data_IF_251499550370
#
_entry.id   IF_251499550370
#
_cell.length_a   1.000
_cell.length_b   1.000
_cell.length_c   1.000
_cell.angle_alpha   90.00
_cell.angle_beta   90.00
_cell.angle_gamma   90.00
#
_symmetry.space_group_name_H-M   'P 1'
#
loop_
_entity.id
_entity.type
_entity.pdbx_description
1 polymer ?
#
# COMPACT_ATOMS: atom_id res chain seq x y z
N UNK A 1 8.37 7.65 15.66
CA UNK A 1 8.84 6.06 15.30
C UNK A 1 10.15 5.72 14.38
N UNK A 2 10.58 4.89 14.93
CA UNK A 2 12.31 4.50 14.31
C UNK A 2 12.57 4.48 13.09
N UNK A 3 13.60 5.18 12.02
CA UNK A 3 13.55 5.47 10.37
C UNK A 3 13.50 4.01 10.21
N UNK A 4 14.27 2.92 10.76
CA UNK A 4 13.89 1.93 10.12
C UNK A 4 12.91 0.96 9.72
N UNK A 5 11.96 1.09 10.94
CA UNK A 5 10.69 0.61 10.72
C UNK A 5 9.43 1.80 10.28
N UNK A 6 9.91 2.92 9.93
CA UNK A 6 9.37 3.83 8.71
C UNK A 6 10.09 3.30 7.31
N UNK A 7 11.06 3.43 6.56
CA UNK A 7 11.39 2.60 5.88
C UNK A 7 10.69 1.27 5.41
N UNK A 8 10.23 0.69 6.19
CA UNK A 8 10.19 -1.04 6.46
C UNK A 8 8.50 -1.11 5.88
N UNK A 9 8.04 0.14 6.64
CA UNK A 9 6.26 0.01 6.24
C UNK A 9 6.19 0.48 5.40
N UNK A 10 6.76 1.71 4.62
CA UNK A 10 6.38 1.74 3.54
C UNK A 10 6.86 1.12 2.25
N UNK A 11 8.17 0.48 2.14
CA UNK A 11 8.35 -0.58 1.96
C UNK A 11 6.92 -1.97 1.17
N UNK A 12 7.27 -2.67 2.69
CA UNK A 12 5.61 -3.25 3.10
C UNK A 12 4.32 -2.43 2.21
N UNK A 13 3.76 -1.19 2.42
CA UNK A 13 2.70 -0.47 2.26
C UNK A 13 2.95 -0.39 0.37
N UNK A 14 4.67 -0.28 -0.35
CA UNK A 14 4.49 -0.11 -1.77
C UNK A 14 3.91 -1.30 -2.22
N UNK A 15 4.16 -2.79 -1.71
CA UNK A 15 4.14 -3.92 -2.17
C UNK A 15 2.83 -4.14 -2.43
N UNK A 16 1.85 -3.89 -1.53
CA UNK A 16 0.87 -4.28 -1.45
C UNK A 16 -0.03 -2.99 -2.11
N UNK A 17 0.47 -2.10 -2.33
CA UNK A 17 -0.94 -1.01 -3.16
C UNK A 17 -0.38 -1.36 -4.51
N UNK A 18 0.59 -1.93 -4.97
CA UNK A 18 0.85 -1.91 -6.15
C UNK A 18 -0.13 -3.72 -6.25
N UNK A 19 -0.05 -4.43 -5.65
CA UNK A 19 -1.08 -5.63 -5.34
C UNK A 19 -2.00 -5.67 -5.70
N UNK A 20 -2.79 -4.57 -5.00
CA UNK A 20 -4.33 -3.69 -5.27
C UNK A 20 -4.20 -2.94 -6.79
N UNK A 21 -3.20 -2.68 -6.89
CA UNK A 21 -3.69 -1.58 -8.10
C UNK A 21 -3.48 -2.52 -9.57
N UNK A 22 -2.77 -3.57 -9.43
CA UNK A 22 -2.48 -4.36 -10.48
C UNK A 22 -3.15 -5.75 -10.65
N UNK A 23 -3.55 -6.22 -9.26
CA UNK A 23 -3.97 -7.30 -8.99
C UNK A 23 -2.74 -8.82 -9.00
N UNK A 24 -1.52 -7.96 -9.04
CA UNK A 24 -0.15 -9.07 -9.45
C UNK A 24 0.34 -9.25 -7.74
N UNK A 25 0.38 -10.65 -7.44
CA UNK A 25 1.14 -10.94 -5.46
C UNK A 25 -0.16 -10.74 -4.74
N UNK A 26 -1.38 -10.71 -5.01
CA UNK A 26 -2.51 -10.89 -3.97
C UNK A 26 -2.52 -11.67 -3.17
N UNK A 27 -2.34 -12.58 -3.49
CA UNK A 27 -2.16 -14.00 -2.60
C UNK A 27 -1.16 -13.63 -1.86
N UNK A 28 -0.10 -13.08 -1.31
CA UNK A 28 0.69 -12.72 -0.12
C UNK A 28 -0.07 -12.07 1.05
N UNK A 29 -0.94 -11.72 0.40
CA UNK A 29 -2.28 -11.38 2.07
C UNK A 29 -3.38 -11.56 1.34
N UNK A 30 -3.87 -13.03 1.31
CA UNK A 30 -5.21 -13.29 1.05
C UNK A 30 -6.27 -12.62 2.11
N UNK A 31 -6.20 -12.80 3.34
CA UNK A 31 -7.12 -11.79 4.59
C UNK A 31 -7.47 -10.41 4.21
N UNK A 32 -6.21 -9.89 3.29
CA UNK A 32 -6.53 -8.06 3.22
C UNK A 32 -7.22 -8.23 2.05
N UNK A 33 -7.03 -9.12 1.02
CA UNK A 33 -7.74 -9.20 -0.76
C UNK A 33 -9.16 -9.69 -0.51
N UNK A 34 -9.57 -10.62 0.66
CA UNK A 34 -10.67 -11.78 0.47
C UNK A 34 -11.77 -11.21 0.13
N UNK A 35 -11.81 -10.02 0.44
CA UNK A 35 -13.31 -9.27 -0.23
C UNK A 35 -13.23 -8.14 -1.66
N UNK A 36 -12.47 -8.05 -1.96
CA UNK A 36 -11.93 -7.12 -2.52
C UNK A 36 -11.71 -7.60 -4.26
N UNK A 37 -12.99 -6.90 -5.08
CA UNK A 37 -12.90 -6.75 -6.28
C UNK A 37 -11.71 -6.04 -7.10
N UNK A 38 -11.05 -6.02 -8.39
CA UNK A 38 -9.94 -5.23 -8.40
C UNK A 38 -10.21 -3.66 -8.50
N UNK A 39 -9.41 -3.03 -7.66
CA UNK A 39 -10.18 -1.45 -7.89
C UNK A 39 -9.54 -0.96 -9.26
N UNK A 40 -8.91 -1.41 -10.04
CA UNK A 40 -8.38 -1.01 -11.27
C UNK A 40 -7.44 -1.72 -11.82
N UNK A 41 -7.16 -2.25 -13.16
CA UNK A 41 -5.86 -2.57 -13.32
C UNK A 41 -5.32 -2.17 -14.17
N UNK A 42 -4.08 -0.75 -13.08
CA UNK A 42 -3.04 0.15 -13.50
C UNK A 42 -2.19 -1.11 -13.68
N UNK A 43 -1.12 -0.64 -14.92
CA UNK A 43 -0.03 -0.77 -15.08
C UNK A 43 1.38 0.24 -15.12
N UNK A 44 2.38 0.01 -15.40
CA UNK A 44 3.78 1.03 -15.15
C UNK A 44 3.94 1.41 -13.96
N UNK A 45 3.55 0.80 -12.57
CA UNK A 45 3.68 1.34 -10.91
C UNK A 45 4.68 1.71 -10.49
N UNK A 46 4.89 3.05 -9.98
CA UNK A 46 6.26 3.37 -9.50
C UNK A 46 5.50 4.21 -8.87
N UNK A 47 6.03 4.00 -7.35
CA UNK A 47 6.30 4.38 -6.10
C UNK A 47 7.27 5.74 -6.10
N UNK A 48 6.75 6.79 -5.99
CA UNK A 48 7.73 8.18 -6.15
C UNK A 48 8.11 8.78 -4.17
N UNK A 49 6.88 8.72 -3.68
CA UNK A 49 7.06 8.88 -2.31
C UNK A 49 6.34 7.93 -0.90
N UNK A 50 7.01 8.17 0.37
CA UNK A 50 5.99 7.47 1.06
C UNK A 50 6.67 7.98 2.23
N UNK A 51 5.38 8.00 3.83
CA UNK A 51 5.85 8.68 5.28
C UNK A 51 4.90 7.45 5.53
N UNK A 52 5.49 7.13 6.91
CA UNK A 52 4.43 6.78 7.88
C UNK A 52 4.70 6.78 9.38
N UNK A 53 3.27 7.43 9.48
CA UNK A 53 3.13 8.04 11.29
C UNK A 53 2.71 7.24 12.03
N UNK A 54 2.11 7.22 13.15
CA UNK A 54 1.96 6.36 14.76
C UNK A 54 0.38 7.32 14.60
N UNK A 55 -0.65 6.39 14.21
CA UNK A 55 -2.30 6.55 14.15
C UNK A 55 -2.74 6.07 15.96
N UNK A 56 -4.22 6.52 16.47
CA UNK A 56 -4.62 6.10 17.68
C UNK A 56 -4.48 4.62 17.68
N UNK A 57 -5.04 4.17 18.40
CA UNK A 57 -5.07 3.02 18.63
C UNK A 57 -3.90 1.79 18.26
N UNK A 58 -2.91 2.03 18.42
CA UNK A 58 -1.41 1.17 18.01
C UNK A 58 -1.42 1.11 16.67
N UNK A 59 -1.77 2.11 15.82
CA UNK A 59 -2.07 1.88 14.40
C UNK A 59 -0.75 2.55 13.93
N UNK A 60 -0.74 2.78 13.19
CA UNK A 60 0.45 3.11 12.19
C UNK A 60 -0.13 3.43 10.58
N UNK A 61 -0.30 4.56 9.85
CA UNK A 61 -0.79 5.42 8.89
C UNK A 61 0.03 5.59 7.98
N UNK A 62 0.21 5.06 6.59
CA UNK A 62 1.09 4.80 5.71
C UNK A 62 0.39 5.87 4.46
N UNK A 63 1.38 6.84 4.12
CA UNK A 63 1.04 7.66 2.46
C UNK A 63 1.69 7.33 1.47
N UNK A 64 1.14 7.12 0.58
CA UNK A 64 2.39 7.16 -0.60
C UNK A 64 1.72 8.10 -1.41
N UNK A 65 2.82 8.56 -2.26
CA UNK A 65 2.92 9.05 -3.51
C UNK A 65 3.26 8.21 -4.87
N UNK A 66 2.54 7.97 -6.00
CA UNK A 66 2.36 6.94 -7.19
C UNK A 66 2.01 7.29 -7.81
N UNK A 67 2.83 7.02 -8.86
CA UNK A 67 2.25 6.94 -10.47
C UNK A 67 1.82 5.79 -11.38
N UNK A 68 1.02 5.85 -12.51
CA UNK A 68 1.19 4.53 -13.39
C UNK A 68 -0.18 4.91 -14.43
N UNK A 69 0.18 4.05 -14.96
CA UNK A 69 -0.63 3.67 -16.37
C UNK A 69 -2.39 3.76 -16.18
N UNK A 70 -3.48 3.97 -16.39
CA UNK A 70 -4.69 3.47 -16.09
C UNK A 70 -5.48 2.33 -17.09
N UNK A 71 -6.26 2.16 -17.09
CA UNK A 71 -6.76 0.84 -17.88
C UNK A 71 -7.08 1.55 -18.84
N UNK A 72 -7.21 2.50 -19.50
CA UNK A 72 -7.81 3.91 -20.82
C UNK A 72 -6.12 3.93 -21.37
N UNK A 73 -5.38 3.55 -20.66
CA UNK A 73 -3.75 3.67 -21.09
C UNK A 73 -3.34 5.25 -20.74
N UNK A 74 -4.15 6.06 -20.11
CA UNK A 74 -3.62 7.47 -19.96
C UNK A 74 -2.62 7.32 -18.21
N UNK A 75 -1.63 8.14 -18.94
CA UNK A 75 -0.44 7.99 -17.65
C UNK A 75 -0.97 9.23 -16.53
N UNK A 76 -0.89 8.58 -15.46
CA UNK A 76 -1.37 9.41 -13.62
C UNK A 76 0.08 9.57 -13.17
N UNK A 77 0.12 10.90 -12.72
CA UNK A 77 1.23 11.13 -11.69
C UNK A 77 0.76 11.83 -11.03
N UNK A 78 1.14 11.62 -9.10
CA UNK A 78 0.66 12.59 -8.13
C UNK A 78 0.13 11.65 -7.22
N UNK A 79 -0.50 10.82 -7.57
CA UNK A 79 -1.62 9.73 -7.60
C UNK A 79 -1.51 9.70 -5.61
N UNK A 80 -1.63 9.79 -4.70
CA UNK A 80 -2.11 9.87 -3.34
C UNK A 80 -2.96 8.16 -3.16
N UNK A 81 -1.90 7.47 -2.16
CA UNK A 81 -2.75 6.23 -1.33
C UNK A 81 -2.54 6.26 0.19
N UNK A 82 -3.82 5.49 0.58
CA UNK A 82 -3.01 5.78 2.09
C UNK A 82 -4.30 3.92 2.38
N UNK A 83 -3.06 3.31 3.42
CA UNK A 83 -2.79 2.38 4.29
C UNK A 83 -2.92 2.34 5.63
N UNK A 84 -3.73 1.76 6.75
CA UNK A 84 -3.19 1.65 7.70
C UNK A 84 -2.83 0.21 8.16
N UNK A 85 -1.49 0.36 9.46
CA UNK A 85 -1.24 -1.07 9.59
C UNK A 85 -1.44 -1.03 11.10
N UNK A 86 -1.43 -2.28 11.59
CA UNK A 86 -1.66 -2.79 13.11
C UNK A 86 -0.51 -3.79 13.43
N UNK A 87 -0.54 -3.79 14.55
CA UNK A 87 1.12 -5.03 15.10
C UNK A 87 0.47 -5.79 15.93
N UNK A 88 0.62 -7.09 15.43
CA UNK A 88 -0.19 -8.47 15.88
C UNK A 88 1.45 -9.35 15.85
N UNK A 89 1.70 -10.10 16.89
CA UNK A 89 2.68 -11.15 16.72
C UNK A 89 3.76 -10.86 15.89
N UNK A 90 4.12 -9.54 16.64
CA UNK A 90 5.93 -8.23 16.50
C UNK A 90 5.02 -8.90 14.89
N UNK A 91 4.69 -8.94 13.89
CA UNK A 91 4.48 -8.24 12.44
C UNK A 91 3.63 -7.74 12.96
N UNK A 92 3.37 -6.63 11.10
CA UNK A 92 2.66 -6.07 10.61
C UNK A 92 1.47 -6.09 9.52
N UNK A 93 0.35 -6.08 10.09
CA UNK A 93 -0.55 -6.58 9.35
C UNK A 93 -1.48 -5.32 8.66
N UNK A 94 -1.70 -4.84 7.44
CA UNK A 94 -2.46 -4.15 7.06
C UNK A 94 -4.27 -4.48 7.32
N UNK A 95 -4.49 -3.12 7.80
CA UNK A 95 -6.09 -2.95 7.76
C UNK A 95 -6.97 -2.04 6.80
N UNK A 96 -8.46 -3.36 6.21
CA UNK A 96 -8.85 -2.89 5.54
C UNK A 96 -9.57 -1.39 5.85
#
# INVERSE_FOLDING_TARGET
MPRAQEKHLVALASRIWKAEVTGAGRHEWPAYFSDQQLRAAYRDIRIQAGTARTAPNRRVRVRLVWAGTDPAGKNEDGRTAQMLFTRHNNAWHPLH
#
